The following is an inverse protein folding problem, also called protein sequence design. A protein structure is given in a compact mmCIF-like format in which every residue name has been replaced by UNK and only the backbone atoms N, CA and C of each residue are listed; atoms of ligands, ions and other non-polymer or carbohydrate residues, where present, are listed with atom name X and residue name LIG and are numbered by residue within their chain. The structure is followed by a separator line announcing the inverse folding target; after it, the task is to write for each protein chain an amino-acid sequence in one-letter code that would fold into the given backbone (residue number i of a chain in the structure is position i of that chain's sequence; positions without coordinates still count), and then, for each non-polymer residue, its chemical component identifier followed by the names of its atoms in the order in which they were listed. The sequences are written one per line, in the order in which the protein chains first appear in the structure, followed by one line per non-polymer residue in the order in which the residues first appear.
data_IF_621189460534
#
_entry.id   IF_621189460534
#
_cell.length_a   1.000
_cell.length_b   1.000
_cell.length_c   1.000
_cell.angle_alpha   90.00
_cell.angle_beta   90.00
_cell.angle_gamma   90.00
#
_symmetry.space_group_name_H-M   'P 1'
#
loop_
_entity.id
_entity.type
_entity.pdbx_description
1 polymer ?
#
# COMPACT_ATOMS: atom_id res chain seq x y z
N UNK A 1 -29.81 -41.02 -4.70
CA UNK A 1 -29.84 -39.23 -4.45
C UNK A 1 -28.16 -39.28 -4.10
N UNK A 2 -27.34 -38.89 -4.57
CA UNK A 2 -26.07 -39.29 -4.03
C UNK A 2 -26.11 -37.83 -4.00
N UNK A 3 -25.83 -36.42 -2.88
CA UNK A 3 -25.72 -35.11 -2.89
C UNK A 3 -24.24 -35.18 -2.75
N UNK A 4 -24.15 -34.28 -4.03
CA UNK A 4 -22.44 -33.43 -4.46
C UNK A 4 -22.58 -32.19 -3.72
N UNK A 5 -21.78 -32.65 -2.80
CA UNK A 5 -21.26 -31.44 -2.30
C UNK A 5 -20.36 -30.41 -3.08
N UNK A 6 -20.38 -29.18 -3.07
CA UNK A 6 -19.11 -29.08 -4.23
C UNK A 6 -18.37 -28.75 -3.06
N UNK A 7 -17.07 -29.56 -3.61
CA UNK A 7 -15.41 -28.96 -3.20
C UNK A 7 -14.89 -27.77 -3.48
N UNK A 8 -15.49 -26.78 -2.65
CA UNK A 8 -14.96 -25.39 -2.25
C UNK A 8 -13.07 -25.79 -2.07
N UNK A 9 -12.50 -26.16 -2.92
CA UNK A 9 -11.23 -25.63 -3.52
C UNK A 9 -10.62 -24.24 -3.14
N UNK A 10 -10.42 -23.42 -1.94
CA UNK A 10 -9.56 -22.37 -1.48
C UNK A 10 -8.66 -22.09 -2.39
N UNK A 11 -8.37 -21.50 -3.61
CA UNK A 11 -7.37 -20.75 -3.65
C UNK A 11 -6.77 -20.32 -2.24
N UNK A 12 -5.78 -20.95 -1.75
CA UNK A 12 -5.06 -19.91 -0.28
C UNK A 12 -3.84 -18.69 -0.55
N UNK A 13 -3.63 -18.49 -1.88
CA UNK A 13 -3.19 -17.01 -2.66
C UNK A 13 -3.76 -16.12 -2.54
N UNK A 14 -4.03 -15.21 -1.28
CA UNK A 14 -4.64 -14.13 -1.42
C UNK A 14 -4.40 -13.07 -1.78
N UNK A 15 -5.03 -12.36 -2.98
CA UNK A 15 -4.70 -11.04 -4.10
C UNK A 15 -3.43 -10.46 -3.36
N UNK A 16 -1.95 -10.41 -3.26
CA UNK A 16 -1.16 -9.17 -2.78
C UNK A 16 -1.13 -8.03 -4.05
N UNK A 17 -1.70 -7.09 -3.59
CA UNK A 17 -2.20 -5.76 -4.45
C UNK A 17 -0.83 -4.67 -3.63
N UNK A 18 -0.34 -3.50 -4.47
CA UNK A 18 -0.01 -2.44 -3.85
C UNK A 18 -0.16 -1.41 -4.67
N UNK A 19 -0.35 -0.68 -3.51
CA UNK A 19 -1.30 0.89 -4.02
C UNK A 19 0.41 1.65 -3.62
N UNK A 20 -0.10 3.35 -3.64
CA UNK A 20 0.60 4.18 -3.63
C UNK A 20 -0.13 5.26 -3.63
N UNK A 21 0.27 6.05 -2.36
CA UNK A 21 -0.41 7.80 -1.49
C UNK A 21 0.91 8.49 -1.62
N UNK A 22 0.05 9.83 -2.00
CA UNK A 22 1.22 10.84 -1.50
C UNK A 22 0.35 11.50 -0.45
N UNK A 23 0.70 11.67 1.04
CA UNK A 23 0.17 12.55 1.95
C UNK A 23 0.91 13.62 2.10
N UNK A 24 0.59 14.89 1.60
CA UNK A 24 1.12 16.16 1.97
C UNK A 24 2.64 16.07 0.76
N UNK A 25 3.90 15.83 1.71
CA UNK A 25 5.13 15.74 0.82
C UNK A 25 5.25 13.94 0.90
N UNK A 26 4.82 13.54 2.10
CA UNK A 26 5.33 12.29 2.33
C UNK A 26 4.95 10.69 1.39
N UNK A 27 5.81 10.25 0.75
CA UNK A 27 5.51 8.97 -0.17
C UNK A 27 5.24 7.90 0.43
N UNK A 28 4.02 7.15 0.26
CA UNK A 28 3.29 5.63 1.56
C UNK A 28 3.35 4.79 0.14
N UNK A 29 3.77 3.58 0.37
CA UNK A 29 3.28 2.50 0.00
C UNK A 29 2.61 1.35 0.71
N UNK A 30 1.49 1.03 0.42
CA UNK A 30 0.41 0.60 1.40
C UNK A 30 0.53 -1.06 0.35
N UNK A 31 0.70 -2.15 1.39
CA UNK A 31 0.73 -3.29 0.34
C UNK A 31 -0.84 -3.87 1.17
N UNK A 32 -1.44 -4.41 0.56
CA UNK A 32 -2.87 -5.21 0.59
C UNK A 32 -3.35 -6.88 0.30
N UNK A 33 -3.82 -7.20 0.92
CA UNK A 33 -4.13 -8.67 0.81
C UNK A 33 -5.49 -8.73 0.84
N UNK A 34 -6.04 -9.50 -0.33
CA UNK A 34 -7.57 -9.32 -0.46
C UNK A 34 -7.91 -8.14 -0.07
N UNK A 35 -7.84 -6.98 -1.01
CA UNK A 35 -8.06 -5.48 -0.55
C UNK A 35 -7.79 -4.87 0.73
N UNK A 36 -7.10 -5.78 1.62
CA UNK A 36 -6.74 -4.95 3.02
C UNK A 36 -5.62 -4.73 3.58
N UNK A 37 -5.78 -4.22 3.83
CA UNK A 37 -4.05 -3.25 3.88
C UNK A 37 -3.60 -3.98 5.31
N UNK A 38 -2.40 -4.61 4.97
CA UNK A 38 -1.71 -5.23 6.52
C UNK A 38 -0.30 -4.98 6.13
N UNK A 39 0.14 -3.73 5.24
CA UNK A 39 1.48 -3.42 5.82
C UNK A 39 1.32 -1.96 5.07
N UNK A 40 1.76 -1.07 5.79
CA UNK A 40 2.71 0.64 5.29
C UNK A 40 3.71 0.55 5.44
N UNK A 41 4.16 1.42 4.30
CA UNK A 41 5.54 2.10 4.63
C UNK A 41 5.54 3.45 4.21
N UNK A 42 6.19 4.46 4.81
CA UNK A 42 6.22 5.74 4.86
C UNK A 42 7.78 6.27 4.68
N UNK A 43 7.91 7.05 4.14
CA UNK A 43 9.08 7.66 3.97
C UNK A 43 9.39 8.54 5.21
N UNK A 44 10.55 8.33 5.48
CA UNK A 44 11.08 9.08 6.95
C UNK A 44 12.64 9.57 6.28
N UNK A 45 12.29 11.19 6.78
CA UNK A 45 13.22 12.39 6.38
C UNK A 45 14.81 11.73 7.21
N UNK A 46 14.46 11.77 7.89
CA UNK A 46 15.39 11.58 9.48
C UNK A 46 16.02 10.02 9.18
N UNK A 47 16.04 8.84 8.68
CA UNK A 47 15.77 7.72 8.80
C UNK A 47 16.55 7.39 6.86
N UNK A 48 16.24 8.38 5.80
CA UNK A 48 16.61 8.30 4.39
C UNK A 48 16.03 7.30 4.22
N UNK A 49 14.94 6.48 4.50
CA UNK A 49 14.40 5.45 4.09
C UNK A 49 12.95 4.89 4.10
N UNK A 50 12.61 3.99 3.55
CA UNK A 50 11.11 3.64 3.73
C UNK A 50 11.02 2.67 5.10
N UNK A 51 10.34 3.51 6.06
CA UNK A 51 9.84 2.42 7.36
C UNK A 51 8.53 1.93 7.67
N UNK A 52 8.33 0.93 7.93
CA UNK A 52 6.58 0.63 8.47
C UNK A 52 6.19 1.38 9.40
N UNK A 53 5.10 1.57 9.12
CA UNK A 53 3.89 2.68 9.90
C UNK A 53 2.44 2.36 9.55
N UNK A 54 2.19 1.42 10.32
CA UNK A 54 0.31 0.99 9.87
C UNK A 54 -0.66 1.96 10.94
N UNK A 55 0.16 3.24 11.76
CA UNK A 55 -0.28 4.46 11.95
C UNK A 55 -0.83 5.26 10.94
N UNK A 56 -0.31 5.24 9.58
CA UNK A 56 -0.46 6.10 8.78
C UNK A 56 -1.80 5.27 7.41
N UNK A 57 -2.18 4.48 8.10
CA UNK A 57 -3.15 3.69 7.23
C UNK A 57 -4.89 4.18 7.41
N UNK A 58 -4.30 4.46 8.92
CA UNK A 58 -5.79 5.52 9.44
C UNK A 58 -5.83 6.89 9.10
N UNK A 59 -4.74 7.51 8.65
CA UNK A 59 -4.31 8.46 8.60
C UNK A 59 -4.85 8.88 6.71
N UNK A 60 -4.47 8.12 6.10
CA UNK A 60 -4.91 7.77 4.59
C UNK A 60 -6.13 7.63 3.97
N UNK A 61 -7.04 7.55 5.19
CA UNK A 61 -8.92 7.60 5.33
C UNK A 61 -9.15 8.81 5.96
N UNK A 62 -8.50 9.45 6.73
CA UNK A 62 -8.93 10.76 7.42
C UNK A 62 -8.41 11.85 7.17
N UNK A 63 -7.49 11.80 6.11
CA UNK A 63 -7.22 13.38 5.83
C UNK A 63 -7.24 13.86 4.24
N UNK A 64 -7.48 14.87 4.44
CA UNK A 64 -7.94 15.58 3.15
C UNK A 64 -6.63 15.94 2.05
N UNK A 65 -5.24 15.73 2.40
CA UNK A 65 -4.04 15.91 1.62
C UNK A 65 -3.42 14.78 1.07
N UNK A 66 -4.33 13.53 1.44
CA UNK A 66 -3.63 12.27 0.94
C UNK A 66 -4.21 12.18 -1.01
N UNK A 67 -3.35 11.68 -1.27
CA UNK A 67 -3.59 11.45 -2.97
C UNK A 67 -3.39 10.15 -3.36
N UNK A 68 -3.96 9.53 -3.52
CA UNK A 68 -3.32 7.85 -4.20
C UNK A 68 -3.33 8.05 -5.62
N UNK A 69 -2.08 7.45 -6.12
CA UNK A 69 -1.04 7.86 -7.34
C UNK A 69 -1.20 6.33 -7.55
N UNK A 70 -0.88 6.66 -9.24
CA UNK A 70 -0.43 5.56 -10.11
C UNK A 70 1.76 5.16 -9.54
N UNK A 71 1.94 4.19 -9.69
CA UNK A 71 3.21 3.85 -9.33
C UNK A 71 4.12 4.64 -10.07
N UNK A 72 4.06 4.87 -11.91
CA UNK A 72 4.68 5.67 -12.08
C UNK A 72 4.72 7.48 -11.81
N UNK A 73 3.89 7.93 -11.07
CA UNK A 73 3.60 9.20 -10.59
C UNK A 73 4.48 9.03 -9.30
N UNK A 74 4.43 7.83 -8.64
CA UNK A 74 4.84 7.64 -7.13
C UNK A 74 6.72 7.35 -7.37
N UNK A 75 7.01 7.10 -8.34
CA UNK A 75 8.56 7.02 -8.69
C UNK A 75 8.91 8.48 -9.21
N UNK A 76 8.05 8.87 -10.22
CA UNK A 76 8.44 10.15 -10.44
C UNK A 76 8.29 11.28 -9.31
N UNK A 77 7.44 11.34 -8.43
CA UNK A 77 7.29 12.19 -7.09
C UNK A 77 8.77 11.62 -6.39
N UNK A 78 8.92 10.69 -5.81
CA UNK A 78 10.21 10.16 -5.00
C UNK A 78 11.48 10.77 -5.73
N UNK A 79 12.04 10.33 -7.04
CA UNK A 79 13.01 11.16 -7.48
C UNK A 79 13.09 12.54 -7.66
N UNK A 80 12.18 12.97 -7.94
CA UNK A 80 11.82 14.98 -7.95
C UNK A 80 12.61 15.64 -6.43
N UNK A 81 12.36 14.34 -5.75
CA UNK A 81 12.54 14.91 -4.32
C UNK A 81 13.95 14.34 -3.73
N UNK A 82 14.47 13.22 -4.50
CA UNK A 82 15.91 12.76 -4.22
C UNK A 82 15.43 11.41 -3.01
N UNK A 83 14.20 10.62 -3.65
CA UNK A 83 13.98 9.93 -2.46
C UNK A 83 14.26 8.74 -3.33
N UNK A 84 14.92 7.44 -3.01
CA UNK A 84 15.43 6.84 -3.82
C UNK A 84 13.71 5.52 -3.45
N UNK A 85 13.15 5.24 -4.80
CA UNK A 85 11.67 4.73 -4.72
C UNK A 85 12.43 2.97 -4.57
N UNK A 86 11.20 2.49 -3.83
CA UNK A 86 11.64 1.08 -3.28
C UNK A 86 11.09 -0.13 -4.27
#
# INVERSE_FOLDING_TARGET
MISEEPDFEYDEDGEISVLYYILGEIPIKLTCEDSFPFRAERWDYDAKSFVLDNGVIKRINDSADVRKVSEADFRNFCLSRGIKPI
#
